data_IF_156370393676
#
_entry.id   IF_156370393676
#
_cell.length_a   1.000
_cell.length_b   1.000
_cell.length_c   1.000
_cell.angle_alpha   90.00
_cell.angle_beta   90.00
_cell.angle_gamma   90.00
#
_symmetry.space_group_name_H-M   'P 1'
#
loop_
_entity.id
_entity.type
_entity.pdbx_description
1 polymer ?
#
# COMPACT_ATOMS: atom_id res chain seq x y z
N UNK A 1 -8.06 -3.12 0.09
CA UNK A 1 -8.62 -1.75 -0.63
C UNK A 1 -7.87 -0.97 0.13
N UNK A 2 -7.26 0.36 -0.12
CA UNK A 2 -7.37 1.48 -0.07
C UNK A 2 -8.10 2.63 0.01
N UNK A 3 -8.70 3.47 0.69
CA UNK A 3 -9.48 5.14 0.34
C UNK A 3 -8.64 6.20 -0.42
N UNK A 4 -7.15 5.51 -0.12
CA UNK A 4 -6.19 6.88 -1.25
C UNK A 4 -5.61 5.80 -2.23
N UNK A 5 -5.11 6.63 -3.31
CA UNK A 5 -4.51 5.69 -4.20
C UNK A 5 -3.70 4.59 -4.10
N UNK A 6 -3.23 4.37 -3.30
CA UNK A 6 -1.46 3.53 -3.03
C UNK A 6 -1.15 3.81 -1.51
N UNK A 7 0.10 3.20 -1.55
CA UNK A 7 0.66 2.95 -0.32
C UNK A 7 1.19 4.73 -0.31
N UNK A 8 1.77 5.45 0.75
CA UNK A 8 2.44 6.50 1.07
C UNK A 8 3.55 6.88 1.73
N UNK A 9 4.65 7.05 1.35
CA UNK A 9 5.67 7.61 3.06
C UNK A 9 4.97 8.28 4.03
N UNK A 10 3.58 9.10 4.00
CA UNK A 10 2.63 9.94 4.95
C UNK A 10 1.79 9.82 3.98
N UNK A 11 0.99 9.72 5.43
CA UNK A 11 -0.81 10.49 5.27
C UNK A 11 -1.10 11.54 4.24
N UNK A 12 -1.30 11.10 2.41
CA UNK A 12 -1.58 12.06 1.52
C UNK A 12 -2.78 12.87 2.15
N UNK A 13 -3.60 12.96 3.26
CA UNK A 13 -5.08 13.43 3.46
C UNK A 13 -4.42 14.85 4.27
N UNK A 14 -3.45 14.71 4.79
CA UNK A 14 -2.84 15.71 5.92
C UNK A 14 -1.21 16.33 5.34
N UNK A 15 -0.92 15.78 4.45
CA UNK A 15 0.55 16.19 3.60
C UNK A 15 0.51 16.19 2.06
N UNK A 16 0.09 17.30 1.26
CA UNK A 16 0.27 17.48 0.13
C UNK A 16 1.57 17.46 -0.50
N UNK A 17 2.79 17.34 0.44
CA UNK A 17 4.05 16.81 -0.38
C UNK A 17 4.30 15.04 -0.12
N UNK A 18 2.91 14.33 0.52
CA UNK A 18 3.30 12.92 0.44
C UNK A 18 3.81 12.13 -1.01
N UNK A 19 4.41 11.60 -1.20
CA UNK A 19 4.52 10.29 -1.96
C UNK A 19 4.11 9.12 -2.42
N UNK A 20 3.35 8.67 -3.13
CA UNK A 20 3.09 7.39 -3.46
C UNK A 20 4.60 6.30 -3.66
N UNK A 21 4.18 5.34 -3.01
CA UNK A 21 5.26 4.01 -3.80
C UNK A 21 4.71 3.65 -4.56
N UNK A 22 5.34 3.76 -6.08
CA UNK A 22 4.81 2.60 -7.31
C UNK A 22 4.96 1.24 -7.19
N UNK A 23 6.40 0.89 -7.11
CA UNK A 23 6.35 -0.30 -6.30
C UNK A 23 7.56 -0.66 -4.89
N UNK A 24 7.39 -1.96 -4.34
CA UNK A 24 7.67 -1.89 -3.12
C UNK A 24 8.13 -3.62 -3.31
N UNK A 25 9.88 -3.59 -2.57
CA UNK A 25 9.60 -5.27 -2.23
C UNK A 25 9.35 -5.86 -0.97
N UNK A 26 9.14 -6.62 -0.57
CA UNK A 26 9.09 -7.45 0.60
C UNK A 26 9.85 -6.29 1.71
N UNK A 27 11.55 -6.10 1.53
CA UNK A 27 12.28 -5.84 2.22
C UNK A 27 12.20 -4.30 2.45
N UNK A 28 11.54 -3.63 1.27
CA UNK A 28 11.37 -2.09 1.15
C UNK A 28 9.97 -2.20 2.01
N UNK A 29 8.89 -2.57 2.00
CA UNK A 29 7.66 -3.14 2.76
C UNK A 29 8.01 -2.91 4.75
N UNK A 30 9.05 -4.02 4.57
CA UNK A 30 8.96 -4.27 6.01
C UNK A 30 9.57 -2.92 6.68
N UNK A 31 10.61 -2.40 5.90
CA UNK A 31 10.97 -0.50 6.38
C UNK A 31 10.20 0.49 6.68
N UNK A 32 9.33 0.34 5.46
CA UNK A 32 8.00 1.51 5.59
C UNK A 32 6.78 1.01 6.63
N UNK A 33 6.33 -0.76 7.16
CA UNK A 33 5.96 -0.68 8.13
C UNK A 33 6.61 -0.21 9.53
N UNK A 34 7.84 -0.52 9.89
CA UNK A 34 8.49 -0.06 10.44
C UNK A 34 9.20 1.34 10.87
N UNK A 35 8.42 1.91 9.81
CA UNK A 35 8.48 3.76 10.43
C UNK A 35 6.81 4.51 10.47
N UNK A 36 6.03 3.74 9.78
CA UNK A 36 4.81 3.94 10.44
C UNK A 36 4.28 3.49 11.79
N UNK A 37 4.59 2.36 12.35
CA UNK A 37 4.85 2.09 13.51
C UNK A 37 5.44 2.54 14.68
N UNK A 38 6.68 3.21 14.26
CA UNK A 38 7.35 4.17 15.19
C UNK A 38 7.28 5.12 14.93
N UNK A 39 6.89 5.94 14.27
CA UNK A 39 6.98 7.41 13.81
C UNK A 39 5.85 7.89 13.73
N UNK A 40 5.57 9.51 14.42
CA UNK A 40 4.14 10.23 14.63
C UNK A 40 3.54 10.26 12.96
N UNK A 41 2.86 9.36 11.93
CA UNK A 41 2.07 8.95 11.20
C UNK A 41 1.12 8.63 11.80
N UNK A 42 -0.10 9.79 11.71
CA UNK A 42 -1.29 9.61 12.49
C UNK A 42 -2.28 8.38 12.11
N UNK A 43 -1.72 6.68 12.21
CA UNK A 43 -2.33 5.91 11.80
C UNK A 43 -3.79 5.68 13.42
N UNK A 44 -4.10 7.18 13.24
CA UNK A 44 -5.26 6.45 14.37
C UNK A 44 -6.10 5.34 14.63
N UNK A 45 -6.26 4.40 13.99
CA UNK A 45 -6.87 3.44 13.31
C UNK A 45 -6.46 2.35 13.53
N UNK A 46 -4.87 2.11 13.59
CA UNK A 46 -3.89 0.88 12.88
C UNK A 46 -4.09 0.30 11.86
N UNK A 47 -5.07 1.01 11.06
CA UNK A 47 -5.92 0.55 9.48
C UNK A 47 -4.75 0.17 7.94
N UNK A 48 -3.70 1.27 8.06
CA UNK A 48 -2.93 0.81 7.44
C UNK A 48 -1.32 0.18 7.63
N UNK A 49 -1.08 0.59 9.10
CA UNK A 49 -0.02 -0.70 9.66
C UNK A 49 -0.52 -2.11 9.72
N UNK A 50 -1.86 -2.29 9.88
CA UNK A 50 -2.66 -3.71 10.26
C UNK A 50 -2.73 -4.18 8.76
N UNK A 51 -2.87 -3.44 7.49
CA UNK A 51 -3.38 -4.00 6.40
C UNK A 51 -2.16 -4.27 5.46
N UNK A 52 -0.82 -3.52 5.96
CA UNK A 52 0.64 -4.02 5.67
C UNK A 52 0.74 -5.44 6.28
N UNK A 53 0.64 -5.26 7.80
CA UNK A 53 0.94 -6.48 7.78
C UNK A 53 0.90 -7.75 7.32
N UNK A 54 -1.18 -7.79 7.17
CA UNK A 54 -1.82 -9.06 6.39
C UNK A 54 -1.07 -9.18 5.06
N UNK A 55 -0.62 -8.31 4.20
CA UNK A 55 -0.01 -8.65 3.38
C UNK A 55 1.80 -9.31 3.18
N UNK A 56 2.24 -9.24 3.93
CA UNK A 56 3.25 -9.76 3.96
C UNK A 56 3.47 -11.02 4.10
N UNK A 57 2.86 -12.02 4.63
CA UNK A 57 2.99 -13.43 4.60
C UNK A 57 1.93 -13.53 3.42
N UNK A 58 1.62 -13.28 2.73
CA UNK A 58 1.09 -13.38 1.30
C UNK A 58 2.57 -13.02 0.37
N UNK A 59 3.04 -12.22 0.20
CA UNK A 59 4.40 -11.66 -0.48
C UNK A 59 5.73 -12.45 -0.41
N UNK A 60 5.60 -12.83 1.28
CA UNK A 60 6.56 -14.19 1.21
C UNK A 60 6.66 -15.23 0.51
N UNK A 61 5.37 -15.53 0.64
CA UNK A 61 5.01 -16.76 -0.47
C UNK A 61 4.97 -16.74 -1.72
N UNK A 62 5.62 -15.23 -1.95
CA UNK A 62 5.64 -15.11 -3.74
C UNK A 62 4.38 -14.70 -4.15
N UNK A 63 3.83 -13.97 -3.67
CA UNK A 63 2.32 -13.82 -4.19
C UNK A 63 2.67 -11.83 -4.77
N UNK A 64 2.67 -11.65 -5.24
CA UNK A 64 2.37 -10.56 -5.81
C UNK A 64 0.94 -9.51 -5.44
N UNK A 65 1.10 -9.09 -4.85
CA UNK A 65 -0.11 -7.78 -4.11
C UNK A 65 0.26 -6.18 -5.02
N UNK A 66 -1.21 -5.77 -5.43
CA UNK A 66 -1.48 -4.92 -5.74
C UNK A 66 -2.47 -3.94 -4.96
N UNK A 67 -1.82 -2.72 -4.15
CA UNK A 67 -2.75 -2.00 -3.79
C UNK A 67 -3.62 -0.80 -4.32
N UNK A 68 -4.40 -0.90 -4.36
CA UNK A 68 -5.47 0.41 -4.81
C UNK A 68 -6.50 0.84 -4.04
N UNK A 69 -6.91 2.37 -4.91
CA UNK A 69 -7.78 2.69 -4.38
C UNK A 69 -9.18 2.25 -4.56
N UNK A 70 -10.11 1.42 -4.25
CA UNK A 70 -11.66 1.03 -3.96
C UNK A 70 -12.12 1.93 -4.08
N UNK A 71 -11.95 3.04 -3.71
CA UNK A 71 -13.64 4.39 -3.75
C UNK A 71 -13.37 4.54 -5.34
N UNK A 72 -12.18 4.47 -6.10
CA UNK A 72 -12.07 4.64 -7.96
C UNK A 72 -13.21 3.50 -8.32
N UNK A 73 -14.18 4.08 -9.54
CA UNK A 73 -14.87 3.45 -10.15
C UNK A 73 -14.20 2.55 -10.90
N UNK A 74 -14.15 1.18 -11.24
CA UNK A 74 -13.89 0.28 -11.85
C UNK A 74 -12.97 -0.30 -11.53
N UNK A 75 -11.82 0.39 -10.71
CA UNK A 75 -10.04 0.19 -10.18
C UNK A 75 -10.50 -1.78 -10.16
N UNK A 76 -10.98 -2.03 -9.30
CA UNK A 76 -11.09 -3.21 -8.73
C UNK A 76 -11.56 -4.22 -9.79
N UNK A 77 -12.04 -3.74 -11.26
CA UNK A 77 -12.45 -4.60 -12.26
C UNK A 77 -11.38 -4.50 -12.98
N UNK A 78 -10.66 -3.67 -13.06
CA UNK A 78 -9.13 -3.00 -13.94
C UNK A 78 -8.10 -3.78 -13.49
N UNK A 79 -8.44 -4.10 -12.17
CA UNK A 79 -7.10 -4.87 -11.69
C UNK A 79 -7.23 -6.48 -11.84
N UNK A 80 -8.05 -6.67 -11.41
CA UNK A 80 -8.41 -7.98 -12.31
C UNK A 80 -8.21 -8.59 -13.77
N UNK A 81 -8.41 -7.86 -14.30
CA UNK A 81 -7.85 -7.75 -15.76
C UNK A 81 -6.40 -7.79 -15.87
N UNK A 82 -5.53 -7.13 -15.23
CA UNK A 82 -4.54 -7.11 -15.63
C UNK A 82 -3.86 -5.88 -16.07
N UNK A 83 -5.20 -4.77 -16.05
CA UNK A 83 -5.38 -3.49 -16.72
C UNK A 83 -4.26 -2.65 -15.90
N UNK A 84 -3.38 -1.50 -16.38
CA UNK A 84 -2.84 -0.90 -15.74
C UNK A 84 -3.35 0.01 -15.00
N UNK A 85 -3.49 0.14 -14.08
CA UNK A 85 -3.96 1.11 -12.80
C UNK A 85 -3.37 1.76 -12.12
N UNK A 86 -3.51 2.89 -11.16
CA UNK A 86 -2.49 3.22 -10.67
C UNK A 86 -2.64 2.40 -9.19
N UNK A 87 -1.47 2.62 -8.75
CA UNK A 87 -1.55 1.89 -7.46
C UNK A 87 -0.36 1.38 -6.89
N UNK A 88 -0.14 1.59 -5.39
CA UNK A 88 1.62 0.23 -5.42
C UNK A 88 1.73 -1.14 -5.60
N UNK A 89 2.47 -1.28 -6.29
CA UNK A 89 3.00 -3.19 -6.90
C UNK A 89 3.77 -3.29 -5.34
N UNK A 90 3.25 -4.53 -5.00
CA UNK A 90 4.10 -5.14 -3.88
C UNK A 90 4.93 -6.43 -4.13
N UNK A 91 5.93 -7.01 -4.32
CA UNK A 91 6.47 -8.46 -4.57
C UNK A 91 7.30 -8.54 -3.56
N UNK A 92 8.08 -9.86 -3.85
CA UNK A 92 9.05 -10.49 -2.78
C UNK A 92 10.23 -9.84 -3.65
N UNK A 93 10.72 -9.60 -4.56
CA UNK A 93 11.96 -8.89 -4.99
C UNK A 93 11.49 -8.58 -6.29
#
# INVERSE_FOLDING_TARGET
>A
GVDVDGLYDVDPKTNVKAKMFERLTLAELKNVQKLLGGSNVCDVTGGMANKIAELIPAVEHGITVLMVNATKPRYIYKALKGERIKGTLIEKE
#
